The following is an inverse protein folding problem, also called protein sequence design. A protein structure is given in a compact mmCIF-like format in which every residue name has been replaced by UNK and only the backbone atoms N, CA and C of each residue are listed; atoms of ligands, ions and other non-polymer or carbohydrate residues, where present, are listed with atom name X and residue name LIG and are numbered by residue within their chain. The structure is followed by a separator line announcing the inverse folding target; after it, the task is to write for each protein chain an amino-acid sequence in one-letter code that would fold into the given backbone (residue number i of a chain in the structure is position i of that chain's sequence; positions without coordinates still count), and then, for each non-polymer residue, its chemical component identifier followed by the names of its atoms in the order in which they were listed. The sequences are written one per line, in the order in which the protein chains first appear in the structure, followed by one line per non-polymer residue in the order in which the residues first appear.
data_IF_866851385959
#
_entry.id   IF_866851385959
#
_cell.length_a   1.000
_cell.length_b   1.000
_cell.length_c   1.000
_cell.angle_alpha   90.00
_cell.angle_beta   90.00
_cell.angle_gamma   90.00
#
_symmetry.space_group_name_H-M   'P 1'
#
loop_
_entity.id
_entity.type
_entity.pdbx_description
1 polymer ?
#
# COMPACT_ATOMS: atom_id res chain seq x y z
N UNK A 1 5.23 5.06 -3.78
CA UNK A 1 6.03 5.11 -2.79
C UNK A 1 6.20 5.38 -1.29
N UNK A 2 6.32 4.23 -0.60
CA UNK A 2 6.17 4.73 0.98
C UNK A 2 7.65 5.58 1.08
N UNK A 3 7.26 6.54 2.37
CA UNK A 3 8.34 7.55 2.24
C UNK A 3 8.44 9.13 1.93
N UNK A 4 8.13 9.29 0.50
CA UNK A 4 7.76 10.27 0.20
C UNK A 4 6.86 10.95 0.04
N UNK A 5 5.16 10.35 0.71
CA UNK A 5 4.81 11.51 1.21
C UNK A 5 4.79 12.31 2.68
N UNK A 6 5.47 11.47 3.65
CA UNK A 6 5.99 12.08 4.84
C UNK A 6 7.16 12.65 4.60
N UNK A 7 7.84 13.06 3.78
CA UNK A 7 8.83 13.72 3.50
C UNK A 7 8.61 15.13 2.58
N UNK A 8 7.26 14.92 1.86
CA UNK A 8 6.09 16.03 1.37
C UNK A 8 6.00 17.05 2.79
N UNK A 9 5.46 15.99 3.88
CA UNK A 9 4.91 16.79 4.67
C UNK A 9 5.97 16.79 5.78
N UNK A 10 7.02 17.45 5.41
CA UNK A 10 8.28 17.76 6.17
C UNK A 10 8.76 16.97 7.70
N UNK A 11 7.82 15.48 7.64
CA UNK A 11 8.55 15.03 8.16
C UNK A 11 9.89 13.91 7.74
N UNK A 12 11.05 14.17 7.57
CA UNK A 12 12.16 13.90 7.12
C UNK A 12 12.81 12.42 7.60
N UNK A 13 12.08 12.48 9.03
CA UNK A 13 13.53 11.77 9.88
C UNK A 13 12.06 10.04 9.70
N UNK A 14 10.49 10.12 9.41
CA UNK A 14 9.64 9.00 8.96
C UNK A 14 9.93 8.75 7.49
N UNK A 15 10.48 10.00 6.68
CA UNK A 15 9.88 9.56 5.43
C UNK A 15 11.16 8.82 4.46
N UNK A 16 12.84 9.05 4.88
CA UNK A 16 13.78 8.63 5.13
C UNK A 16 13.95 7.25 5.47
N UNK A 17 13.72 6.69 6.60
CA UNK A 17 13.26 5.55 7.27
C UNK A 17 12.48 4.48 5.98
N UNK A 18 11.05 4.99 6.55
CA UNK A 18 10.51 4.46 5.74
C UNK A 18 11.00 4.18 3.82
N UNK A 19 11.80 5.01 3.42
CA UNK A 19 11.88 4.86 1.78
C UNK A 19 13.39 3.90 2.08
N UNK A 20 14.13 4.22 2.99
CA UNK A 20 15.22 3.01 3.13
C UNK A 20 14.52 1.23 3.16
N UNK A 21 13.37 1.37 4.18
CA UNK A 21 12.81 0.30 4.48
C UNK A 21 12.28 -0.36 3.12
N UNK A 22 11.40 0.45 1.81
CA UNK A 22 10.52 0.22 1.25
C UNK A 22 11.57 -0.31 -0.04
N UNK A 23 13.01 0.38 -0.08
CA UNK A 23 13.89 -0.46 -0.68
C UNK A 23 14.68 -1.84 -0.65
N UNK A 24 14.85 -1.86 0.60
CA UNK A 24 14.97 -3.43 1.47
C UNK A 24 14.29 -4.41 1.12
N UNK A 25 12.81 -3.92 1.53
CA UNK A 25 11.97 -4.79 1.25
C UNK A 25 11.51 -5.43 -0.15
N UNK A 26 11.62 -4.18 -0.73
CA UNK A 26 11.11 -4.37 -2.58
C UNK A 26 12.55 -5.28 -2.73
N UNK A 27 13.38 -4.99 -3.08
CA UNK A 27 14.86 -5.98 -3.09
C UNK A 27 14.70 -7.37 -2.72
N UNK A 28 14.50 -7.39 -1.48
CA UNK A 28 13.96 -8.78 -0.61
C UNK A 28 12.73 -9.75 -1.24
N UNK A 29 11.74 -8.96 -1.71
CA UNK A 29 10.70 -9.83 -1.76
C UNK A 29 10.94 -10.09 -3.58
N UNK A 30 11.26 -9.18 -4.14
CA UNK A 30 11.40 -9.10 -5.76
C UNK A 30 10.64 -8.85 -6.23
N UNK A 31 9.70 -8.12 -5.96
CA UNK A 31 8.79 -7.22 -6.07
C UNK A 31 8.53 -6.61 -7.80
N UNK A 32 9.32 -6.05 -8.14
CA UNK A 32 9.40 -5.32 -8.89
C UNK A 32 9.65 -6.01 -10.53
N UNK A 33 10.40 -7.05 -10.25
CA UNK A 33 10.52 -7.88 -11.02
C UNK A 33 9.04 -8.63 -11.13
N UNK A 34 8.45 -8.95 -10.20
CA UNK A 34 7.51 -9.96 -10.48
C UNK A 34 6.15 -8.89 -10.72
N UNK A 35 6.57 -7.43 -11.13
CA UNK A 35 5.48 -6.57 -11.65
C UNK A 35 6.10 -6.35 -13.22
N UNK A 36 7.06 -6.34 -13.59
CA UNK A 36 7.53 -6.29 -14.65
C UNK A 36 7.23 -7.57 -15.59
N UNK A 37 6.94 -8.55 -15.22
CA UNK A 37 6.27 -9.85 -15.59
C UNK A 37 5.31 -10.28 -15.60
N UNK A 38 4.44 -9.62 -14.56
CA UNK A 38 3.08 -9.66 -14.71
C UNK A 38 2.98 -8.81 -15.60
N UNK A 39 3.64 -7.39 -15.99
CA UNK A 39 2.94 -6.73 -17.10
C UNK A 39 3.38 -7.10 -18.85
N UNK A 40 4.19 -8.16 -18.28
CA UNK A 40 4.45 -8.59 -20.32
C UNK A 40 3.32 -9.71 -20.38
N UNK A 41 2.49 -10.61 -19.15
CA UNK A 41 1.55 -11.27 -19.39
C UNK A 41 2.41 -13.10 -19.02
N UNK A 42 2.86 -12.76 -17.83
CA UNK A 42 4.32 -14.34 -17.39
C UNK A 42 3.86 -14.26 -16.49
N UNK A 43 2.72 -14.43 -16.25
CA UNK A 43 1.93 -14.15 -14.61
C UNK A 43 2.80 -15.55 -13.47
N UNK A 44 2.45 -16.87 -14.33
CA UNK A 44 3.48 -17.91 -13.86
C UNK A 44 4.80 -17.86 -13.21
N UNK A 45 5.63 -17.03 -14.27
CA UNK A 45 6.90 -16.47 -14.32
C UNK A 45 6.94 -15.29 -12.61
N UNK A 46 6.32 -14.81 -12.55
CA UNK A 46 6.11 -13.35 -11.68
C UNK A 46 5.78 -14.32 -10.49
N UNK A 47 4.75 -15.35 -10.22
CA UNK A 47 5.02 -15.96 -9.12
C UNK A 47 5.75 -16.88 -8.91
N UNK A 48 6.73 -17.10 -9.42
CA UNK A 48 7.74 -18.03 -9.07
C UNK A 48 9.26 -17.12 -8.67
N UNK A 49 9.14 -15.75 -8.85
CA UNK A 49 10.18 -14.71 -8.57
C UNK A 49 9.75 -14.21 -7.90
N UNK A 50 8.86 -14.33 -7.21
CA UNK A 50 8.38 -13.29 -5.33
C UNK A 50 9.16 -14.51 -4.40
N UNK A 51 9.68 -13.69 -3.31
CA UNK A 51 10.32 -14.12 -2.23
C UNK A 51 8.60 -13.86 -0.88
N UNK A 52 8.25 -14.51 -0.92
CA UNK A 52 6.91 -14.96 -0.50
C UNK A 52 6.80 -14.30 1.19
N UNK A 53 7.89 -14.88 1.76
CA UNK A 53 8.10 -14.16 3.04
C UNK A 53 8.07 -12.77 3.61
N UNK A 54 8.88 -11.95 2.16
CA UNK A 54 8.88 -10.37 2.32
C UNK A 54 7.72 -9.82 1.79
N UNK A 55 7.16 -10.37 0.68
CA UNK A 55 5.86 -10.15 -0.24
C UNK A 55 4.79 -10.19 0.72
N UNK A 56 4.64 -10.51 1.55
CA UNK A 56 3.37 -10.62 2.72
C UNK A 56 4.03 -9.52 3.56
N UNK A 57 4.29 -9.13 3.88
CA UNK A 57 4.92 -7.82 4.80
C UNK A 57 4.14 -6.64 3.92
N UNK A 58 4.73 -6.51 2.44
CA UNK A 58 4.85 -5.58 1.86
C UNK A 58 3.23 -4.76 1.20
N UNK A 59 2.22 -5.15 1.02
CA UNK A 59 0.98 -4.92 1.39
C UNK A 59 0.46 -4.15 3.02
N UNK A 60 0.25 -4.58 3.77
CA UNK A 60 0.70 -3.88 5.49
C UNK A 60 1.33 -2.82 5.38
N UNK A 61 2.99 -3.00 5.45
CA UNK A 61 3.44 -1.74 5.17
C UNK A 61 3.37 -0.67 4.19
N UNK A 62 2.75 -1.00 2.98
CA UNK A 62 2.10 0.02 1.96
C UNK A 62 1.27 1.12 2.37
N UNK A 63 0.23 -0.25 3.08
CA UNK A 63 -1.05 0.93 3.62
C UNK A 63 -0.92 1.74 4.48
N UNK A 64 -0.02 0.99 5.73
CA UNK A 64 0.29 1.94 6.64
C UNK A 64 0.96 2.89 6.47
N UNK A 65 1.91 3.15 5.52
CA UNK A 65 2.71 4.35 4.57
C UNK A 65 1.91 5.59 4.13
N UNK A 66 0.51 4.47 3.69
CA UNK A 66 -0.26 5.96 2.93
C UNK A 66 -1.00 6.66 4.14
N UNK A 67 -1.57 5.53 5.12
CA UNK A 67 -2.80 5.78 6.32
C UNK A 67 -1.50 7.03 6.65
N UNK A 68 -0.51 6.79 6.87
CA UNK A 68 0.06 7.61 8.22
C UNK A 68 0.44 8.97 7.07
N UNK A 69 0.58 9.07 6.24
CA UNK A 69 0.73 10.25 5.26
C UNK A 69 -0.58 11.04 5.31
N UNK A 70 -1.89 10.67 5.28
CA UNK A 70 -3.31 10.94 4.91
C UNK A 70 -3.31 11.11 6.57
N UNK A 71 -3.01 11.21 7.33
CA UNK A 71 -3.67 11.39 9.13
C UNK A 71 -2.26 13.00 9.33
N UNK A 72 -1.03 12.30 8.91
CA UNK A 72 -0.23 13.95 9.47
C UNK A 72 -0.12 15.04 8.25
N UNK A 73 -0.98 14.92 7.60
CA UNK A 73 -1.34 15.89 6.46
C UNK A 73 -3.00 16.90 6.49
N UNK A 74 -3.35 16.65 7.12
CA UNK A 74 -5.00 17.48 7.55
C UNK A 74 -4.70 17.20 9.26
N UNK A 75 -5.56 18.56 9.74
CA UNK A 75 -5.32 19.32 10.99
C UNK A 75 -6.61 18.53 11.80
N UNK A 76 -7.39 18.55 11.70
CA UNK A 76 -8.11 17.58 12.07
C UNK A 76 -8.58 16.56 11.47
N UNK A 77 -8.10 14.53 11.24
CA UNK A 77 -8.19 13.90 10.34
C UNK A 77 -9.56 12.92 10.94
N UNK A 78 -10.69 12.33 10.44
CA UNK A 78 -11.97 11.01 10.86
C UNK A 78 -11.00 9.83 11.08
N UNK A 79 -10.47 9.72 12.62
CA UNK A 79 -9.92 8.48 13.04
C UNK A 79 -10.19 7.50 12.39
N UNK A 80 -11.69 7.18 12.19
CA UNK A 80 -12.22 5.71 11.94
C UNK A 80 -12.17 5.79 10.45
N UNK A 81 -11.49 6.18 9.54
CA UNK A 81 -10.84 6.52 8.07
C UNK A 81 -9.71 5.21 8.07
N UNK A 82 -9.20 4.59 9.44
CA UNK A 82 -8.27 3.58 9.65
C UNK A 82 -8.91 2.37 9.26
N UNK A 83 -9.78 2.12 8.98
CA UNK A 83 -10.66 0.64 8.97
C UNK A 83 -10.32 0.44 7.61
N UNK A 84 -10.75 1.66 6.59
CA UNK A 84 -10.22 0.94 5.63
C UNK A 84 -8.69 1.22 4.39
N UNK A 85 -8.11 1.19 5.54
CA UNK A 85 -6.34 0.88 5.26
C UNK A 85 -6.30 -0.55 5.39
N UNK A 86 -6.24 -0.99 6.44
CA UNK A 86 -6.57 -2.25 7.19
C UNK A 86 -7.19 -3.44 6.60
N UNK A 87 -8.53 -2.92 5.95
CA UNK A 87 -9.02 -3.95 4.56
C UNK A 87 -8.15 -3.88 3.59
N UNK A 88 -8.13 -2.73 2.91
CA UNK A 88 -6.69 -2.69 2.05
C UNK A 88 -5.66 -3.71 1.88
N UNK A 89 -4.77 -3.81 3.06
CA UNK A 89 -3.77 -3.94 3.79
C UNK A 89 -3.95 -5.78 3.81
N UNK A 90 -5.35 -6.08 4.41
CA UNK A 90 -6.26 -7.38 4.20
C UNK A 90 -5.76 -7.97 2.65
N UNK A 91 -6.56 -7.41 1.86
CA UNK A 91 -7.22 -7.80 0.56
C UNK A 91 -5.58 -7.89 -0.21
N UNK A 92 -4.90 -7.12 -0.23
CA UNK A 92 -3.17 -7.30 -0.73
C UNK A 92 -2.89 -8.27 -0.07
N UNK A 93 -2.68 -8.82 1.05
CA UNK A 93 -2.01 -10.03 1.51
C UNK A 93 -3.02 -11.26 1.14
N UNK A 94 -4.34 -11.25 1.15
CA UNK A 94 -5.06 -12.50 0.14
C UNK A 94 -4.93 -12.74 -1.06
N UNK A 95 -4.65 -11.72 -1.80
CA UNK A 95 -3.92 -11.42 -3.06
C UNK A 95 -2.36 -11.75 -3.54
N UNK A 96 -2.08 -11.68 -2.74
CA UNK A 96 -0.55 -12.58 -2.45
C UNK A 96 -0.84 -13.98 -2.64
N UNK A 97 -1.60 -14.81 -1.24
CA UNK A 97 -1.78 -15.86 -1.11
C UNK A 97 -2.52 -16.41 -2.35
N UNK A 98 -3.35 -15.86 -2.44
CA UNK A 98 -4.36 -16.32 -3.55
C UNK A 98 -3.96 -16.51 -5.08
N UNK A 99 -2.75 -15.91 -5.27
CA UNK A 99 -2.23 -14.86 -6.21
C UNK A 99 -1.93 -16.13 -7.85
N UNK A 100 -1.99 -17.58 -7.20
CA UNK A 100 -2.48 -18.46 -8.47
C UNK A 100 -3.81 -18.27 -9.29
N UNK A 101 -4.24 -18.56 -8.43
CA UNK A 101 -5.37 -18.41 -8.66
C UNK A 101 -6.80 -17.59 -9.39
N UNK A 102 -5.72 -16.54 -9.34
CA UNK A 102 -6.35 -15.40 -9.82
C UNK A 102 -5.14 -15.05 -11.93
N UNK A 103 -6.42 -14.74 -12.30
CA UNK A 103 -5.85 -14.63 -14.06
C UNK A 103 -4.86 -13.35 -13.67
N UNK A 104 -4.86 -12.48 -13.11
CA UNK A 104 -3.71 -11.41 -12.97
C UNK A 104 -4.05 -10.63 -11.64
N UNK A 105 -2.97 -11.66 -10.86
CA UNK A 105 -3.13 -11.29 -9.30
C UNK A 105 -2.43 -10.11 -9.09
N UNK A 106 -1.57 -9.43 -9.23
CA UNK A 106 -0.59 -7.81 -8.92
C UNK A 106 -1.98 -7.14 -9.36
N UNK A 107 -1.84 -7.04 -10.84
CA UNK A 107 -2.95 -5.71 -11.23
C UNK A 107 -4.46 -5.95 -10.34
N UNK A 108 -4.42 -7.07 -10.51
CA UNK A 108 -6.11 -6.70 -10.02
C UNK A 108 -6.19 -6.35 -8.76
N UNK A 109 -5.17 -7.13 -7.39
CA UNK A 109 -5.39 -6.85 -6.16
C UNK A 109 -4.62 -4.98 -6.37
N UNK A 110 -3.67 -5.10 -6.43
CA UNK A 110 -3.07 -3.60 -6.39
C UNK A 110 -4.25 -2.61 -6.83
N UNK A 111 -4.98 -2.59 -7.90
CA UNK A 111 -6.08 -1.77 -8.38
C UNK A 111 -7.05 -2.04 -7.05
N UNK A 112 -7.83 -2.79 -6.52
CA UNK A 112 -8.54 -3.15 -5.26
C UNK A 112 -8.01 -2.08 -3.99
N UNK A 113 -6.61 -2.19 -3.93
CA UNK A 113 -5.95 -1.99 -2.63
C UNK A 113 -5.98 -0.33 -2.95
N UNK A 114 -5.95 0.08 -3.69
CA UNK A 114 -5.65 1.52 -4.30
C UNK A 114 -7.13 1.99 -4.67
N UNK A 115 -8.24 1.07 -4.70
CA UNK A 115 -9.64 2.27 -4.68
C UNK A 115 -10.15 2.14 -3.35
N UNK A 116 -9.51 1.04 -2.64
CA UNK A 116 -9.76 1.12 -0.63
C UNK A 116 -8.87 2.04 -0.24
N UNK A 117 -8.07 2.58 -0.59
CA UNK A 117 -7.00 3.54 0.13
C UNK A 117 -7.65 4.78 -0.40
N UNK A 118 -7.98 5.31 -1.68
CA UNK A 118 -8.70 6.26 -2.32
C UNK A 118 -10.03 6.41 -1.09
N UNK A 119 -10.63 5.17 -1.10
CA UNK A 119 -12.04 5.75 -0.09
C UNK A 119 -11.55 5.76 1.17
N UNK A 120 -10.65 5.54 1.53
CA UNK A 120 -10.36 5.19 3.18
C UNK A 120 -10.20 7.32 3.21
N UNK A 121 -9.26 7.55 2.22
CA UNK A 121 -8.50 8.67 2.12
C UNK A 121 -9.26 10.13 2.18
N UNK A 122 -10.75 9.58 1.33
CA UNK A 122 -12.02 10.53 1.07
C UNK A 122 -12.93 10.65 2.30
N UNK A 123 -12.86 9.20 3.42
CA UNK A 123 -13.41 9.20 4.48
C UNK A 123 -12.82 9.98 5.38
N UNK A 124 -11.45 10.00 5.97
CA UNK A 124 -10.40 10.69 6.31
C UNK A 124 -10.31 12.24 6.32
N UNK A 125 -10.63 12.65 5.01
CA UNK A 125 -10.84 14.25 4.91
C UNK A 125 -12.32 14.62 5.16
N UNK A 126 -13.13 13.92 5.23
CA UNK A 126 -15.01 14.32 5.61
C UNK A 126 -14.78 14.70 7.21
N UNK A 127 -13.41 14.61 8.33
CA UNK A 127 -13.90 14.83 9.32
C UNK A 127 -13.90 16.85 9.63
N UNK A 128 -13.16 16.87 8.49
CA UNK A 128 -13.26 18.79 8.17
C UNK A 128 -14.51 19.33 8.14
N UNK A 129 -15.94 18.53 7.76
CA UNK A 129 -16.56 19.27 7.40
C UNK A 129 -17.74 19.25 8.24
N UNK A 130 -17.67 18.72 9.59
CA UNK A 130 -18.39 18.69 10.54
C UNK A 130 -18.50 19.94 11.32
N UNK A 131 -17.52 20.40 11.67
CA UNK A 131 -17.33 21.64 12.33
C UNK A 131 -17.28 22.89 11.97
N UNK A 132 -18.09 23.20 10.72
CA UNK A 132 -18.55 24.31 10.28
C UNK A 132 -19.45 24.92 9.87
N UNK A 133 -20.35 24.32 10.85
CA UNK A 133 -22.23 25.03 11.18
C UNK A 133 -22.03 25.25 12.72
#
# INVERSE_FOLDING_TARGET
MPGLGQIYNRDFLKGIVLLLLEHIVNRLSHINAAIMLSFNGEHLQALNQVNYEFALFYPGFYTFCVFDCVLNAQEDPNKDCSLWFIFSGLAGCFGIIYGRFIPMPLFLVGLAMICLMVIGTYVCSRGETIKTT
#
